data_IF_086671908576
#
_entry.id   IF_086671908576
#
_cell.length_a   1.000
_cell.length_b   1.000
_cell.length_c   1.000
_cell.angle_alpha   90.00
_cell.angle_beta   90.00
_cell.angle_gamma   90.00
#
_symmetry.space_group_name_H-M   'P 1'
#
loop_
_entity.id
_entity.type
_entity.pdbx_description
1 polymer ?
#
# COMPACT_ATOMS: atom_id res chain seq x y z
N UNK A 1 -12.42 -16.31 -0.25
CA UNK A 1 -11.23 -14.91 -0.29
C UNK A 1 -11.23 -14.59 -2.02
N UNK A 2 -10.97 -14.01 -2.12
CA UNK A 2 -11.26 -13.41 -3.98
C UNK A 2 -9.83 -13.85 -4.51
N UNK A 3 -9.71 -14.37 -5.55
CA UNK A 3 -8.79 -14.22 -6.21
C UNK A 3 -7.90 -13.17 -6.86
N UNK A 4 -6.42 -12.71 -7.16
CA UNK A 4 -5.52 -11.90 -7.31
C UNK A 4 -6.14 -11.41 -8.54
N UNK A 5 -6.78 -11.95 -9.56
CA UNK A 5 -7.32 -11.38 -10.83
C UNK A 5 -8.34 -10.57 -10.71
N UNK A 6 -9.39 -11.33 -9.94
CA UNK A 6 -10.96 -10.41 -9.30
C UNK A 6 -10.86 -8.96 -9.00
N UNK A 7 -9.43 -8.97 -8.09
CA UNK A 7 -9.47 -8.02 -7.52
C UNK A 7 -8.35 -6.70 -7.98
N UNK A 8 -7.88 -7.36 -9.46
CA UNK A 8 -7.46 -6.04 -10.03
C UNK A 8 -8.25 -5.03 -10.46
N UNK A 9 -9.74 -5.30 -10.53
CA UNK A 9 -11.23 -4.52 -10.62
C UNK A 9 -11.67 -4.06 -9.87
N UNK A 10 -11.92 -5.09 -8.76
CA UNK A 10 -12.98 -4.83 -7.45
C UNK A 10 -11.89 -4.21 -6.85
N UNK A 11 -10.63 -3.89 -6.34
CA UNK A 11 -9.89 -3.13 -5.56
C UNK A 11 -10.33 -1.69 -5.65
N UNK A 12 -10.53 -1.41 -6.81
CA UNK A 12 -10.38 0.23 -6.88
C UNK A 12 -11.89 0.85 -6.30
N UNK A 13 -11.74 2.03 -5.79
CA UNK A 13 -12.95 3.11 -4.94
C UNK A 13 -12.86 3.59 -6.71
N UNK A 14 -14.11 3.64 -7.37
CA UNK A 14 -14.45 4.48 -8.59
C UNK A 14 -15.53 5.60 -8.38
N UNK A 15 -15.58 6.01 -7.33
CA UNK A 15 -16.09 7.18 -6.84
C UNK A 15 -15.01 8.65 -6.50
N UNK A 16 -14.28 8.05 -6.72
CA UNK A 16 -12.88 8.81 -6.23
C UNK A 16 -12.06 8.92 -7.33
N UNK A 17 -11.43 10.18 -7.89
CA UNK A 17 -10.11 10.03 -8.79
C UNK A 17 -8.57 10.81 -8.06
N UNK A 18 -8.82 10.78 -7.01
CA UNK A 18 -7.84 11.53 -5.70
C UNK A 18 -6.72 10.78 -5.95
N UNK A 19 -5.76 11.08 -6.04
CA UNK A 19 -4.21 9.96 -6.32
C UNK A 19 -4.26 9.17 -7.40
N UNK A 20 -4.99 9.22 -8.06
CA UNK A 20 -4.95 8.37 -9.52
C UNK A 20 -3.97 8.80 -10.36
N UNK A 21 -2.66 8.26 -10.84
CA UNK A 21 -2.09 8.84 -11.89
C UNK A 21 -2.05 8.35 -13.43
N UNK A 22 -1.47 9.11 -14.50
CA UNK A 22 -1.65 8.31 -15.53
C UNK A 22 -1.14 7.20 -15.80
N UNK A 23 -1.69 6.74 -16.96
CA UNK A 23 -1.84 5.47 -17.10
C UNK A 23 -0.31 4.45 -16.82
N UNK A 24 -0.09 3.38 -16.50
CA UNK A 24 1.43 3.03 -15.99
C UNK A 24 1.94 2.75 -17.29
N UNK A 25 2.95 3.46 -17.65
CA UNK A 25 3.85 3.16 -19.32
C UNK A 25 5.33 1.94 -18.62
N UNK A 26 5.70 1.00 -19.96
CA UNK A 26 6.98 0.43 -19.61
C UNK A 26 7.80 1.13 -19.01
N UNK A 27 8.43 2.39 -19.69
CA UNK A 27 8.91 3.56 -19.43
C UNK A 27 9.18 4.04 -18.21
N UNK A 28 8.19 4.46 -17.63
CA UNK A 28 7.91 4.89 -16.05
C UNK A 28 7.92 3.71 -15.33
N UNK A 29 7.85 2.38 -14.99
CA UNK A 29 8.25 1.22 -14.83
C UNK A 29 9.79 1.13 -14.64
N UNK A 30 10.23 1.23 -15.16
CA UNK A 30 12.08 0.88 -15.72
C UNK A 30 12.49 2.30 -14.80
N UNK A 31 12.01 3.13 -15.21
CA UNK A 31 12.74 4.58 -14.15
C UNK A 31 12.31 4.52 -13.16
N UNK A 32 11.65 4.09 -12.44
CA UNK A 32 11.04 3.69 -11.06
C UNK A 32 12.12 2.67 -10.44
N UNK A 33 12.18 1.71 -11.19
CA UNK A 33 12.84 0.49 -10.54
C UNK A 33 14.18 1.16 -10.22
N UNK A 34 14.71 1.94 -11.63
CA UNK A 34 16.34 2.30 -11.50
C UNK A 34 16.67 3.14 -10.63
N UNK A 35 15.02 4.60 -10.06
CA UNK A 35 15.43 5.49 -8.92
C UNK A 35 15.27 4.61 -7.55
N UNK A 36 14.09 3.61 -7.36
CA UNK A 36 14.51 3.07 -6.09
C UNK A 36 15.56 1.87 -5.96
N UNK A 37 16.25 1.95 -7.16
CA UNK A 37 17.23 0.95 -7.36
C UNK A 37 16.55 -0.62 -6.68
N UNK A 38 15.74 -1.18 -6.98
CA UNK A 38 15.20 -2.35 -6.47
C UNK A 38 13.80 -2.41 -7.82
N UNK A 39 14.05 -3.95 -7.85
CA UNK A 39 12.70 -4.52 -8.49
C UNK A 39 11.19 -5.10 -7.87
N UNK A 40 10.40 -4.17 -8.81
CA UNK A 40 9.13 -4.26 -8.03
C UNK A 40 8.48 -5.37 -8.59
N UNK A 41 7.36 -5.96 -7.77
CA UNK A 41 6.92 -7.45 -7.67
C UNK A 41 5.75 -7.24 -9.09
N UNK A 42 5.82 -8.43 -9.54
CA UNK A 42 5.08 -8.79 -11.02
C UNK A 42 3.61 -8.19 -10.28
N UNK A 43 3.18 -8.76 -9.63
CA UNK A 43 1.84 -8.90 -9.01
C UNK A 43 1.73 -7.22 -8.67
N UNK A 44 2.36 -5.75 -8.21
CA UNK A 44 1.70 -4.67 -7.87
C UNK A 44 2.08 -4.07 -9.54
N UNK A 45 2.98 -4.39 -10.25
CA UNK A 45 3.11 -3.74 -11.70
C UNK A 45 1.53 -3.92 -12.35
N UNK A 46 0.98 -5.10 -12.34
CA UNK A 46 -0.19 -6.04 -13.30
C UNK A 46 -1.08 -4.83 -12.45
N UNK A 47 -1.28 -4.99 -11.05
CA UNK A 47 -1.86 -4.15 -10.08
C UNK A 47 -2.26 -2.65 -11.01
N UNK A 48 -0.73 -2.21 -11.01
CA UNK A 48 -1.11 -0.64 -11.42
C UNK A 48 -0.96 -0.70 -12.76
N UNK A 49 -0.82 -1.55 -13.54
CA UNK A 49 -1.49 -1.25 -14.60
C UNK A 49 -3.12 -0.95 -15.50
N UNK A 50 -3.92 -1.89 -14.41
CA UNK A 50 -5.29 -1.39 -14.39
C UNK A 50 -5.59 0.11 -13.70
N UNK A 51 -4.77 0.06 -12.87
CA UNK A 51 -5.29 1.94 -12.47
C UNK A 51 -3.74 1.96 -11.54
N UNK A 52 -3.58 3.24 -11.85
CA UNK A 52 -2.18 3.50 -11.63
C UNK A 52 -2.04 4.53 -10.63
N UNK A 53 -2.09 3.81 -8.94
CA UNK A 53 -2.78 4.27 -7.49
C UNK A 53 -4.12 5.43 -7.55
N UNK A 54 -4.39 4.90 -6.09
CA UNK A 54 -6.07 5.74 -5.88
C UNK A 54 -6.43 4.90 -4.80
N UNK A 55 -7.53 5.51 -4.13
CA UNK A 55 -8.69 4.83 -3.27
C UNK A 55 -8.68 3.22 -3.79
N UNK A 56 -8.61 2.49 -2.37
CA UNK A 56 -9.24 0.93 -1.92
C UNK A 56 -10.44 1.23 -1.95
N UNK A 57 -11.58 0.40 -2.53
CA UNK A 57 -13.21 0.05 -2.08
C UNK A 57 -13.13 -0.34 -0.56
N UNK A 58 -14.13 -0.33 -0.02
CA UNK A 58 -14.61 -0.10 1.28
C UNK A 58 -14.60 -1.71 1.38
N UNK A 59 -14.53 -2.74 0.40
CA UNK A 59 -14.73 -4.29 0.73
C UNK A 59 -13.05 -4.68 1.05
N UNK A 60 -12.59 -4.12 0.91
CA UNK A 60 -10.84 -4.66 0.65
C UNK A 60 -10.13 -3.46 1.78
N UNK A 61 -10.50 -2.69 2.44
CA UNK A 61 -9.42 -1.66 2.93
C UNK A 61 -8.96 -1.96 4.07
N UNK A 62 -9.35 -2.89 4.68
CA UNK A 62 -7.87 -3.49 5.76
C UNK A 62 -7.37 -4.90 5.64
N UNK A 63 -6.22 -5.19 5.89
CA UNK A 63 -5.50 -6.36 6.45
C UNK A 63 -5.78 -7.38 7.84
N UNK A 64 -6.61 -8.25 7.71
CA UNK A 64 -6.62 -9.45 8.83
C UNK A 64 -4.84 -9.54 9.65
N UNK A 65 -4.62 -9.20 10.55
CA UNK A 65 -3.68 -9.07 11.92
C UNK A 65 -3.78 -10.29 13.02
N UNK A 66 -3.16 -11.07 13.36
CA UNK A 66 -3.13 -12.20 13.97
C UNK A 66 -2.47 -11.76 15.55
N UNK A 67 -2.33 -10.54 15.45
CA UNK A 67 -1.21 -9.56 16.39
C UNK A 67 -1.88 -8.24 16.36
N UNK A 68 -2.18 -7.79 17.31
CA UNK A 68 -2.55 -6.42 17.69
C UNK A 68 -0.97 -5.40 17.32
N UNK A 69 -1.57 -4.35 16.77
CA UNK A 69 -0.85 -3.36 16.08
C UNK A 69 -1.21 -1.89 16.92
N UNK A 70 -0.64 -0.69 16.99
CA UNK A 70 -0.43 -0.02 17.87
C UNK A 70 -1.96 1.15 17.34
N UNK A 71 -2.26 0.59 16.22
CA UNK A 71 -3.56 0.93 15.68
C UNK A 71 -5.14 0.16 15.68
N UNK A 72 -4.44 -0.51 15.49
CA UNK A 72 -5.81 -1.86 16.09
C UNK A 72 -5.25 -3.15 16.56
N UNK A 73 -6.41 -3.65 17.19
CA UNK A 73 -5.87 -5.13 17.70
C UNK A 73 -6.24 -6.13 17.04
N UNK A 74 -6.77 -6.28 16.01
CA UNK A 74 -6.65 -7.65 14.81
C UNK A 74 -6.85 -7.17 13.24
N UNK A 75 -6.36 -5.72 12.92
CA UNK A 75 -6.11 -5.41 11.61
C UNK A 75 -5.57 -4.02 11.46
N UNK A 76 -5.30 -3.81 9.80
CA UNK A 76 -4.47 -2.41 9.67
C UNK A 76 -5.14 -1.98 8.58
N UNK A 77 -5.13 -0.74 8.29
CA UNK A 77 -6.23 -0.10 7.28
C UNK A 77 -4.90 0.19 5.85
N UNK A 78 -5.59 -0.40 4.94
CA UNK A 78 -5.38 -0.45 3.36
C UNK A 78 -6.38 0.47 2.46
N UNK A 79 -6.36 1.60 3.21
CA UNK A 79 -7.56 2.66 2.52
C UNK A 79 -7.09 3.43 0.81
N UNK A 80 -5.84 3.44 0.78
CA UNK A 80 -4.76 3.82 -0.55
C UNK A 80 -3.85 3.15 -1.24
N UNK A 81 -3.43 3.17 -2.29
CA UNK A 81 -2.35 2.79 -2.95
C UNK A 81 -1.71 3.47 -3.84
N UNK A 82 -0.57 3.76 -3.62
CA UNK A 82 0.42 5.19 -4.27
C UNK A 82 0.55 4.15 -5.59
N UNK A 83 0.40 4.97 -6.90
CA UNK A 83 1.03 4.89 -7.78
C UNK A 83 2.23 4.76 -8.62
N UNK A 84 2.61 5.03 -8.99
CA UNK A 84 3.85 5.08 -10.50
C UNK A 84 4.32 5.98 -11.34
N UNK A 85 4.23 7.30 -10.83
CA UNK A 85 4.54 8.61 -11.95
C UNK A 85 4.87 9.53 -11.48
N UNK A 86 6.06 10.51 -12.11
CA UNK A 86 6.88 11.73 -11.81
C UNK A 86 5.54 12.49 -11.86
N UNK A 87 6.40 13.79 -11.26
CA UNK A 87 5.32 14.90 -11.15
C UNK A 87 5.62 15.25 -12.39
N UNK A 88 4.11 15.62 -13.15
CA UNK A 88 4.25 16.74 -14.38
C UNK A 88 4.61 17.81 -13.73
N UNK A 89 6.12 18.09 -14.38
CA UNK A 89 6.43 19.34 -14.04
C UNK A 89 5.65 20.87 -14.40
N UNK A 90 4.38 20.95 -14.81
CA UNK A 90 3.57 21.72 -15.13
C UNK A 90 2.30 21.80 -14.36
N UNK A 91 2.40 20.68 -12.85
CA UNK A 91 1.42 21.29 -12.14
C UNK A 91 1.93 22.30 -10.97
N UNK A 92 1.97 23.37 -11.60
CA UNK A 92 1.84 24.63 -10.67
C UNK A 92 0.77 24.73 -9.72
N UNK A 93 0.91 23.87 -8.49
CA UNK A 93 0.07 23.72 -7.14
C UNK A 93 0.54 22.67 -6.10
N UNK A 94 1.06 23.16 -5.01
CA UNK A 94 1.31 22.56 -3.56
C UNK A 94 0.57 21.45 -3.22
N UNK A 95 -0.64 21.15 -4.00
CA UNK A 95 -2.11 20.64 -3.77
C UNK A 95 -2.01 19.47 -4.79
N UNK A 96 -1.27 19.38 -5.90
CA UNK A 96 -1.25 18.18 -6.93
C UNK A 96 -0.51 16.76 -7.12
N UNK A 97 -0.11 16.61 -5.75
CA UNK A 97 1.16 15.76 -4.90
C UNK A 97 0.39 14.65 -4.97
N UNK A 98 -0.31 13.56 -6.37
CA UNK A 98 -0.78 12.36 -6.28
C UNK A 98 0.22 12.00 -5.25
N UNK A 99 0.46 11.00 -3.93
CA UNK A 99 0.94 9.70 -3.60
C UNK A 99 2.02 8.72 -4.98
N UNK A 100 2.72 8.96 -4.60
CA UNK A 100 3.75 8.05 -5.54
C UNK A 100 4.81 7.32 -4.88
N UNK A 101 5.02 6.02 -5.33
CA UNK A 101 6.20 5.04 -4.95
C UNK A 101 7.27 5.53 -4.65
N UNK A 102 7.81 6.81 -6.01
CA UNK A 102 8.93 7.08 -6.13
C UNK A 102 9.61 8.56 -4.74
N UNK A 103 8.33 8.43 -3.92
CA UNK A 103 8.54 9.29 -3.13
C UNK A 103 9.23 8.34 -1.76
N UNK A 104 9.21 6.89 -1.74
CA UNK A 104 9.68 6.28 -0.71
C UNK A 104 11.06 6.81 -0.01
N UNK A 105 11.88 6.76 -0.99
CA UNK A 105 13.33 7.03 -0.70
C UNK A 105 13.23 7.92 0.69
N UNK A 106 12.48 9.54 0.00
CA UNK A 106 12.27 10.34 0.78
C UNK A 106 11.75 10.45 2.50
N UNK A 107 10.30 9.53 2.24
CA UNK A 107 9.46 9.21 3.32
C UNK A 107 10.33 8.15 4.51
N UNK A 108 11.02 7.25 3.72
CA UNK A 108 11.70 6.30 4.87
C UNK A 108 12.78 6.92 5.45
N UNK A 109 13.24 7.94 4.82
CA UNK A 109 14.32 8.70 5.37
C UNK A 109 13.79 9.91 6.63
N UNK A 110 12.74 10.41 6.27
CA UNK A 110 12.27 11.30 7.09
C UNK A 110 11.39 10.93 8.11
N UNK A 111 11.05 9.43 8.36
CA UNK A 111 10.14 9.05 9.10
C UNK A 111 11.38 7.76 9.86
N UNK A 112 12.52 7.75 9.45
CA UNK A 112 13.66 6.64 10.39
C UNK A 112 13.57 5.08 10.19
N UNK A 113 12.35 4.91 8.37
CA UNK A 113 12.58 3.58 8.40
C UNK A 113 13.20 3.00 7.86
N UNK A 114 13.41 1.71 8.24
CA UNK A 114 14.50 0.43 7.64
C UNK A 114 14.50 0.56 6.02
N UNK A 115 15.68 0.22 5.84
CA UNK A 115 16.00 0.43 4.09
C UNK A 115 16.74 -1.04 3.52
N UNK A 116 16.54 -1.68 2.54
CA UNK A 116 15.86 -1.04 1.68
C UNK A 116 14.12 -1.37 1.96
N UNK A 117 13.34 -0.39 1.96
CA UNK A 117 11.48 -0.96 2.00
C UNK A 117 11.36 0.62 1.10
N UNK A 118 10.15 -0.10 0.36
CA UNK A 118 9.29 0.52 -0.33
C UNK A 118 7.61 1.27 0.14
N UNK A 119 7.30 2.11 0.33
CA UNK A 119 6.13 2.14 1.00
C UNK A 119 5.18 2.14 -0.55
N UNK A 120 3.74 1.73 -0.10
CA UNK A 120 3.13 1.35 -1.18
C UNK A 120 1.57 2.07 -0.52
N UNK A 121 1.47 2.34 0.74
CA UNK A 121 0.19 3.39 1.19
C UNK A 121 0.54 4.55 1.86
N UNK A 122 -0.47 5.55 2.19
CA UNK A 122 -0.15 7.05 2.49
C UNK A 122 -0.91 6.48 3.33
N UNK A 123 -0.54 5.92 4.75
CA UNK A 123 -1.09 6.40 6.26
C UNK A 123 -0.73 6.58 7.27
N UNK A 124 0.28 7.86 7.25
CA UNK A 124 0.99 8.18 8.11
C UNK A 124 0.05 8.42 9.53
N UNK A 125 1.01 8.42 10.28
CA UNK A 125 2.38 7.69 10.52
C UNK A 125 2.39 6.30 10.82
N UNK A 126 1.53 5.80 10.15
CA UNK A 126 1.46 4.06 9.82
C UNK A 126 1.58 4.10 8.45
N UNK A 127 2.49 2.89 7.92
CA UNK A 127 2.96 2.66 6.18
C UNK A 127 2.99 1.12 6.10
N UNK A 128 2.30 0.88 4.60
CA UNK A 128 2.15 -0.23 4.49
C UNK A 128 3.75 -0.37 3.02
N UNK A 129 4.36 -1.52 3.46
CA UNK A 129 5.84 -1.08 2.35
C UNK A 129 6.05 -2.63 1.83
N UNK A 130 6.68 -2.77 1.28
CA UNK A 130 7.59 -3.87 0.21
C UNK A 130 9.25 -4.09 1.06
N UNK A 131 9.17 -5.02 1.69
CA UNK A 131 10.60 -5.07 2.66
C UNK A 131 11.32 -6.13 1.65
N UNK A 132 12.42 -5.01 1.27
CA UNK A 132 13.90 -5.95 0.72
C UNK A 132 14.91 -6.47 1.27
N UNK A 133 14.82 -6.03 2.69
CA UNK A 133 15.88 -6.41 3.70
C UNK A 133 16.34 -7.90 3.78
N UNK A 134 15.49 -8.74 3.41
CA UNK A 134 15.39 -10.61 3.28
C UNK A 134 16.19 -10.98 2.17
N UNK A 135 15.24 -10.57 1.08
CA UNK A 135 15.17 -11.09 -0.34
C UNK A 135 16.35 -10.61 -0.97
N UNK A 136 16.73 -8.90 -0.69
CA UNK A 136 17.52 -8.09 -1.74
C UNK A 136 16.67 -7.71 -2.60
N UNK A 137 17.86 -6.44 -3.23
CA UNK A 137 16.92 -5.52 -4.23
C UNK A 137 16.24 -5.65 -4.94
N UNK A 138 16.35 -7.33 -5.70
CA UNK A 138 16.02 -7.46 -7.03
C UNK A 138 15.23 -9.39 -6.69
N UNK A 139 14.62 -9.76 -5.13
CA UNK A 139 13.93 -10.81 -5.09
C UNK A 139 12.75 -10.25 -5.23
N UNK A 140 12.11 -11.19 -4.26
CA UNK A 140 10.60 -10.62 -3.83
C UNK A 140 10.59 -10.63 -2.65
N UNK A 141 9.92 -8.92 -2.35
CA UNK A 141 10.06 -8.56 -1.16
C UNK A 141 8.32 -9.00 -0.41
N UNK A 142 8.89 -9.11 0.77
CA UNK A 142 7.62 -9.62 1.31
C UNK A 142 7.07 -8.09 1.99
N UNK A 143 5.53 -7.99 2.77
CA UNK A 143 4.82 -6.70 2.94
C UNK A 143 4.93 -7.06 4.46
N UNK A 144 5.55 -5.79 4.64
CA UNK A 144 5.68 -5.09 6.70
C UNK A 144 5.14 -3.97 6.92
N UNK A 145 3.96 -4.01 7.83
CA UNK A 145 3.85 -2.90 8.48
C UNK A 145 4.08 -2.18 9.36
N UNK A 146 4.57 -1.04 9.18
CA UNK A 146 5.62 -0.04 9.73
C UNK A 146 4.86 1.62 10.91
N UNK A 147 4.98 1.38 12.35
CA UNK A 147 4.36 2.05 12.83
C UNK A 147 5.85 3.34 12.95
N UNK A 148 5.60 4.55 12.32
CA UNK A 148 7.04 5.25 12.55
C UNK A 148 7.10 6.31 14.12
N UNK A 149 6.14 6.25 14.50
CA UNK A 149 6.07 7.04 15.88
C UNK A 149 6.73 5.89 17.27
N UNK A 150 5.89 4.45 16.98
CA UNK A 150 6.48 3.83 18.05
C UNK A 150 7.70 2.89 17.55
N UNK A 151 8.55 2.77 16.64
CA UNK A 151 9.37 2.15 15.85
C UNK A 151 9.10 0.71 16.11
N UNK A 152 7.89 0.35 15.59
CA UNK A 152 7.42 -1.38 15.57
C UNK A 152 6.63 -1.78 14.02
N UNK A 153 7.49 -2.81 13.72
CA UNK A 153 7.09 -3.91 12.36
C UNK A 153 6.46 -4.96 12.39
N UNK A 154 5.99 -4.83 11.66
CA UNK A 154 4.57 -5.71 11.49
C UNK A 154 4.52 -6.65 10.17
N UNK A 155 5.09 -7.89 9.92
CA UNK A 155 4.76 -8.91 8.73
C UNK A 155 3.68 -8.99 8.57
N UNK A 156 3.00 -8.75 7.42
CA UNK A 156 2.09 -8.81 7.31
C UNK A 156 1.81 -10.34 5.54
N UNK A 157 2.35 -10.33 5.37
CA UNK A 157 2.65 -11.43 3.77
C UNK A 157 3.66 -11.78 4.03
N UNK A 158 4.40 -12.92 3.21
CA UNK A 158 5.78 -13.31 2.70
C UNK A 158 5.62 -12.85 0.72
N UNK A 159 4.57 -12.29 0.24
CA UNK A 159 4.36 -11.52 -0.92
C UNK A 159 3.71 -11.04 -1.15
N UNK A 160 3.69 -9.66 -2.32
CA UNK A 160 2.54 -8.74 -2.63
C UNK A 160 1.54 -9.42 -3.15
N UNK A 161 0.86 -10.32 -3.62
CA UNK A 161 -0.19 -11.60 -4.30
C UNK A 161 -0.80 -11.85 -2.86
N UNK A 162 -0.26 -12.67 -1.93
CA UNK A 162 -0.92 -13.16 -0.92
C UNK A 162 -1.25 -11.64 0.19
N UNK A 163 -0.79 -10.86 -0.16
CA UNK A 163 -1.22 -9.95 0.76
C UNK A 163 -2.69 -9.24 0.35
N UNK A 164 -2.77 -9.08 -1.04
CA UNK A 164 -4.09 -8.69 -2.02
C UNK A 164 -5.02 -9.84 -1.54
N UNK A 165 -4.23 -11.28 -1.39
CA UNK A 165 -5.73 -12.29 -1.44
C UNK A 165 -6.47 -12.33 -0.23
N UNK A 166 -5.84 -11.58 0.82
CA UNK A 166 -6.23 -11.39 2.33
C UNK A 166 -6.55 -10.31 2.63
N UNK A 167 -6.42 -9.42 1.82
CA UNK A 167 -7.89 -8.09 1.91
C UNK A 167 -9.03 -8.70 2.12
N UNK A 168 -9.96 -7.67 2.99
CA UNK A 168 -11.34 -7.77 3.93
C UNK A 168 -11.71 -6.48 3.90
N UNK A 169 -12.58 -6.17 4.13
CA UNK A 169 -13.95 -5.00 4.44
C UNK A 169 -12.92 -4.59 6.40
N UNK A 170 -13.26 -3.80 6.15
CA UNK A 170 -12.57 -2.70 7.76
C UNK A 170 -14.03 -3.16 8.34
N UNK A 171 -15.30 -2.80 8.04
CA UNK A 171 -16.28 -3.22 8.48
C UNK A 171 -16.93 -4.52 8.80
N UNK A 172 -15.83 -5.29 8.63
CA UNK A 172 -15.80 -6.70 9.48
C UNK A 172 -15.64 -7.04 10.35
N UNK A 173 -14.11 -5.79 11.22
CA UNK A 173 -13.40 -5.78 12.03
C UNK A 173 -14.36 -4.84 13.34
N UNK A 174 -15.51 -3.83 12.66
CA UNK A 174 -16.01 -2.89 13.68
C UNK A 174 -17.39 -3.36 14.57
N UNK A 175 -17.70 -5.07 14.05
CA UNK A 175 -19.10 -5.79 14.35
C UNK A 175 -18.73 -6.54 15.80
N UNK A 176 -17.52 -6.29 16.75
CA UNK A 176 -17.90 -6.47 17.79
C UNK A 176 -17.47 -5.79 19.16
N UNK A 177 -18.27 -4.30 19.14
CA UNK A 177 -18.59 -3.87 19.89
C UNK A 177 -19.99 -3.31 20.03
N UNK A 178 -21.49 -4.42 19.59
CA UNK A 178 -22.69 -4.20 20.04
C UNK A 178 -22.72 -5.05 21.02
N UNK A 179 -22.55 -5.05 22.64
CA UNK A 179 -23.31 -5.55 23.63
C UNK A 179 -24.86 -5.19 23.42
N UNK A 180 -25.68 -5.76 23.08
CA UNK A 180 -27.21 -5.35 23.34
C UNK A 180 -27.37 -5.45 24.95
N UNK A 181 -27.14 -3.72 25.26
CA UNK A 181 -28.55 -3.85 26.36
C UNK A 181 -29.57 -4.38 26.13
N UNK A 182 -30.16 -5.22 26.83
CA UNK A 182 -31.31 -5.37 26.63
C UNK A 182 -31.69 -5.07 27.97
N UNK A 183 -32.60 -3.96 28.87
CA UNK A 183 -33.42 -3.32 29.41
C UNK A 183 -34.47 -3.05 29.17
#
# INVERSE_FOLDING_TARGET
MARFEDLQHSLWDTSSAYGVQPPLTAQAIVNAERLLDVTLPSALLVLLRHRNGGGVADSWDAFPTTRPTSWSPDHVAFDFVMGIGLREQNCIGLRDQSPSILTSPYLVAEWGLPTPVVLISESAPCWIGLDYRVCGRHGEPSLTWFDAERHTELSLAPDFRSFLEGLTAAADFEDTGTVRTSD
#
